data_IF_036044921846
#
_entry.id   IF_036044921846
#
_cell.length_a   1.000
_cell.length_b   1.000
_cell.length_c   1.000
_cell.angle_alpha   90.00
_cell.angle_beta   90.00
_cell.angle_gamma   90.00
#
_symmetry.space_group_name_H-M   'P 1'
#
loop_
_entity.id
_entity.type
_entity.pdbx_description
1 polymer ?
#
# COMPACT_ATOMS: atom_id res chain seq x y z
N UNK A 1 -70.12 47.93 47.84
CA UNK A 1 -69.67 48.52 47.27
C UNK A 1 -68.28 47.92 47.40
N UNK A 2 -68.02 46.72 46.54
CA UNK A 2 -66.96 47.46 45.25
C UNK A 2 -65.35 48.21 45.48
N UNK A 3 -64.12 47.58 45.18
CA UNK A 3 -63.59 47.46 44.22
C UNK A 3 -62.02 47.19 44.66
N UNK A 4 -61.44 46.05 43.71
CA UNK A 4 -60.10 45.95 43.22
C UNK A 4 -59.12 46.46 44.03
N UNK A 5 -57.61 45.58 43.73
CA UNK A 5 -57.27 45.02 42.71
C UNK A 5 -56.03 44.31 43.35
N UNK A 6 -55.35 43.19 42.73
CA UNK A 6 -54.24 42.75 42.81
C UNK A 6 -53.08 43.41 42.16
N UNK A 7 -51.99 43.87 42.68
CA UNK A 7 -50.82 43.32 42.22
C UNK A 7 -49.66 42.75 42.64
N UNK A 8 -48.63 42.17 42.49
CA UNK A 8 -47.74 41.90 42.86
C UNK A 8 -47.51 40.63 43.36
N UNK A 9 -47.31 39.58 42.33
CA UNK A 9 -46.12 38.08 42.78
C UNK A 9 -46.29 37.29 41.26
N UNK A 10 -45.46 37.62 40.43
CA UNK A 10 -45.77 36.76 39.46
C UNK A 10 -44.20 36.18 38.63
N UNK A 11 -43.26 35.99 38.96
CA UNK A 11 -42.24 35.56 37.77
C UNK A 11 -41.07 34.68 38.53
N UNK A 12 -41.64 33.31 39.03
CA UNK A 12 -40.41 32.80 39.53
C UNK A 12 -40.29 30.85 39.23
N UNK A 13 -41.24 30.49 37.85
CA UNK A 13 -41.26 29.19 37.66
C UNK A 13 -40.47 28.97 36.54
N UNK A 14 -39.75 29.71 35.60
CA UNK A 14 -38.97 28.93 34.30
C UNK A 14 -37.31 29.42 34.14
N UNK A 15 -36.71 29.69 35.60
CA UNK A 15 -35.48 29.24 35.19
C UNK A 15 -35.11 28.38 36.05
N UNK A 16 -35.99 27.60 36.90
CA UNK A 16 -35.78 26.35 37.54
C UNK A 16 -35.94 25.78 37.61
N UNK A 17 -36.54 25.14 35.60
CA UNK A 17 -36.85 24.35 35.02
C UNK A 17 -35.71 23.78 34.36
N UNK A 18 -35.12 24.83 33.63
CA UNK A 18 -34.03 25.23 32.26
C UNK A 18 -31.99 24.95 33.26
N UNK A 19 -32.28 25.18 34.51
CA UNK A 19 -30.90 24.56 34.89
C UNK A 19 -31.20 23.19 35.42
N UNK A 20 -32.25 22.39 36.05
CA UNK A 20 -32.34 20.92 36.18
C UNK A 20 -32.41 20.43 34.72
N UNK A 21 -32.07 20.56 33.47
CA UNK A 21 -31.93 20.10 32.24
C UNK A 21 -30.67 19.89 32.02
N UNK A 22 -29.89 21.37 32.48
CA UNK A 22 -28.75 20.97 32.16
C UNK A 22 -27.92 20.73 32.86
N UNK A 23 -27.98 20.63 33.79
CA UNK A 23 -27.56 19.40 34.96
C UNK A 23 -27.20 18.08 34.77
N UNK A 24 -29.09 17.49 33.82
CA UNK A 24 -28.88 16.41 33.43
C UNK A 24 -27.79 16.09 32.20
N UNK A 25 -28.28 17.06 31.62
CA UNK A 25 -27.04 16.98 29.94
C UNK A 25 -25.63 16.91 30.64
N UNK A 26 -24.98 17.72 31.68
CA UNK A 26 -23.40 17.72 32.06
C UNK A 26 -23.09 16.17 32.75
N UNK A 27 -24.33 15.86 33.71
CA UNK A 27 -23.64 14.92 34.62
C UNK A 27 -24.36 13.37 33.50
N UNK A 28 -24.67 13.33 31.84
CA UNK A 28 -24.71 12.33 31.20
C UNK A 28 -23.29 12.59 30.16
N UNK A 29 -22.79 13.55 30.02
CA UNK A 29 -22.15 13.78 29.13
C UNK A 29 -20.61 13.47 30.04
N UNK A 30 -20.52 13.52 31.16
CA UNK A 30 -19.71 13.15 32.37
C UNK A 30 -19.42 11.97 32.69
N UNK A 31 -20.80 10.92 32.64
CA UNK A 31 -20.44 9.70 32.76
C UNK A 31 -20.41 8.88 31.71
N UNK A 32 -20.73 9.63 30.33
CA UNK A 32 -20.16 8.55 29.24
C UNK A 32 -18.52 8.95 29.03
N UNK A 33 -18.09 9.94 29.74
CA UNK A 33 -16.88 10.52 29.40
C UNK A 33 -16.21 9.22 30.56
N UNK A 34 -16.26 9.36 31.74
CA UNK A 34 -15.94 8.19 32.49
C UNK A 34 -16.10 7.05 32.24
N UNK A 35 -17.17 6.57 31.29
CA UNK A 35 -17.69 5.10 30.78
C UNK A 35 -16.40 4.73 29.79
N UNK A 36 -16.07 5.97 28.67
CA UNK A 36 -15.63 5.64 27.58
C UNK A 36 -13.49 6.10 28.49
N UNK A 37 -13.77 6.59 29.54
CA UNK A 37 -12.34 6.49 29.70
C UNK A 37 -11.99 5.30 30.96
N UNK A 38 -12.95 4.84 31.64
CA UNK A 38 -12.47 3.01 32.07
C UNK A 38 -12.39 1.58 31.45
N UNK A 39 -13.29 2.00 29.90
CA UNK A 39 -13.37 1.49 29.03
C UNK A 39 -12.10 1.37 27.81
N UNK A 40 -11.19 2.26 28.07
CA UNK A 40 -9.92 2.97 27.37
C UNK A 40 -8.60 2.18 28.78
N UNK A 41 -9.50 2.39 30.12
CA UNK A 41 -8.05 1.88 31.51
C UNK A 41 -8.51 0.14 30.81
N UNK A 42 -9.17 0.05 30.97
CA UNK A 42 -9.56 -1.21 30.77
C UNK A 42 -8.25 -2.51 29.92
N UNK A 43 -8.86 -1.42 28.96
CA UNK A 43 -7.22 -2.08 27.20
C UNK A 43 -6.26 -1.72 27.84
N UNK A 44 -5.70 -2.44 27.69
CA UNK A 44 -4.19 -2.78 28.35
C UNK A 44 -3.55 -2.94 27.08
N UNK A 45 -4.20 -2.66 25.44
CA UNK A 45 -3.35 -3.10 24.12
C UNK A 45 -3.75 -1.85 23.75
N UNK A 46 -2.82 -0.87 23.61
CA UNK A 46 -2.29 0.04 22.42
C UNK A 46 -2.58 -0.55 21.34
N UNK A 47 -3.83 -0.28 20.99
CA UNK A 47 -4.17 -0.65 19.07
C UNK A 47 -3.20 0.43 18.43
N UNK A 48 -2.62 -0.77 17.99
CA UNK A 48 -1.37 -0.21 16.82
C UNK A 48 -1.58 0.40 16.15
N UNK A 49 -1.03 2.07 16.82
CA UNK A 49 -1.09 3.35 15.85
C UNK A 49 -1.00 3.18 14.41
N UNK A 50 -1.91 2.96 13.20
CA UNK A 50 -2.10 2.92 12.32
C UNK A 50 -1.51 4.25 11.31
N UNK A 51 -0.58 4.34 11.25
CA UNK A 51 -0.72 5.92 10.47
C UNK A 51 -1.41 6.39 9.27
N UNK A 52 -2.06 7.61 9.82
CA UNK A 52 -3.06 7.72 8.94
C UNK A 52 -2.42 8.72 7.67
N UNK A 53 -2.25 8.35 6.52
CA UNK A 53 -1.67 9.11 5.53
C UNK A 53 -1.23 8.50 3.99
N UNK A 54 -0.97 9.15 3.42
CA UNK A 54 0.35 8.93 2.47
C UNK A 54 1.62 8.32 2.68
N UNK A 55 2.12 7.18 1.92
CA UNK A 55 3.67 6.46 2.56
C UNK A 55 4.71 7.73 2.11
N UNK A 56 5.38 8.02 2.95
CA UNK A 56 6.52 8.86 2.98
C UNK A 56 7.26 8.61 1.77
N UNK A 57 8.06 9.36 1.12
CA UNK A 57 8.51 9.54 -0.12
C UNK A 57 10.27 9.57 0.55
N UNK A 58 10.43 9.89 1.99
CA UNK A 58 11.83 8.93 2.53
C UNK A 58 11.58 7.80 3.12
N UNK A 59 10.07 7.06 2.80
CA UNK A 59 10.66 5.47 3.35
C UNK A 59 10.76 4.07 1.83
N UNK A 60 10.63 4.97 0.87
CA UNK A 60 11.01 4.52 -0.60
C UNK A 60 12.78 4.87 -0.86
N UNK A 61 13.08 6.18 -0.20
CA UNK A 61 14.24 6.24 -0.40
C UNK A 61 15.23 5.63 0.92
N UNK A 62 14.70 5.11 1.86
CA UNK A 62 15.18 4.31 3.05
C UNK A 62 15.48 3.04 2.67
N UNK A 63 14.44 2.80 1.71
CA UNK A 63 14.44 1.21 0.89
C UNK A 63 14.88 1.00 -0.22
N UNK A 64 15.61 2.06 -0.98
CA UNK A 64 16.71 2.21 -1.92
C UNK A 64 17.95 2.21 -1.19
N UNK A 65 18.41 3.01 -0.43
CA UNK A 65 19.34 3.23 0.54
C UNK A 65 19.59 1.94 1.24
N UNK A 66 18.96 0.91 1.74
CA UNK A 66 19.17 0.08 2.06
C UNK A 66 19.63 -1.52 0.97
N UNK A 67 19.35 -1.29 -0.41
CA UNK A 67 19.18 -2.42 -1.34
C UNK A 67 20.46 -1.70 -1.37
N UNK A 68 21.40 -0.48 -1.72
CA UNK A 68 22.29 -0.02 -1.96
C UNK A 68 22.33 0.47 -3.52
N UNK A 69 22.79 1.83 -3.70
CA UNK A 69 22.54 2.78 -4.58
C UNK A 69 23.14 2.46 -5.97
N UNK A 70 23.89 1.53 -5.97
CA UNK A 70 24.94 1.14 -6.99
C UNK A 70 24.28 -0.19 -7.85
N UNK A 71 23.61 -1.09 -6.91
CA UNK A 71 22.64 -2.02 -7.60
C UNK A 71 21.12 -1.46 -8.01
N UNK A 72 20.57 -0.16 -7.03
CA UNK A 72 19.16 0.27 -7.47
C UNK A 72 19.91 1.04 -9.18
N UNK A 73 20.72 1.94 -9.28
CA UNK A 73 20.89 2.54 -9.90
C UNK A 73 21.44 1.30 -11.81
N UNK A 74 22.19 0.21 -11.27
CA UNK A 74 22.48 -0.86 -12.27
C UNK A 74 21.37 -1.30 -12.57
N UNK A 75 20.47 -1.67 -11.96
CA UNK A 75 19.10 -2.12 -12.33
C UNK A 75 18.35 -1.19 -13.05
N UNK A 76 18.46 0.36 -12.83
CA UNK A 76 17.85 1.43 -13.91
C UNK A 76 18.09 1.42 -15.03
N UNK A 77 19.06 0.87 -15.24
CA UNK A 77 20.14 1.43 -15.92
C UNK A 77 19.86 0.21 -17.57
N UNK A 78 19.95 -1.12 -16.71
CA UNK A 78 19.49 -2.52 -17.20
C UNK A 78 18.26 -2.66 -17.76
N UNK A 79 16.75 -2.39 -17.36
CA UNK A 79 15.77 -1.74 -17.31
C UNK A 79 15.51 -1.14 -18.65
N UNK A 80 16.45 0.38 -18.49
CA UNK A 80 16.77 1.10 -19.75
C UNK A 80 17.04 0.35 -21.17
N UNK A 81 18.07 -0.55 -21.01
CA UNK A 81 18.39 -1.09 -22.03
C UNK A 81 17.88 -1.87 -22.80
N UNK A 82 16.81 -3.05 -21.97
CA UNK A 82 16.23 -3.87 -22.15
C UNK A 82 15.15 -3.06 -22.70
N UNK A 83 14.45 -2.19 -22.53
CA UNK A 83 13.53 -1.26 -23.26
C UNK A 83 13.87 -0.92 -24.32
N UNK A 84 15.01 -0.19 -24.57
CA UNK A 84 15.52 -0.06 -26.04
C UNK A 84 16.12 -1.27 -26.65
N UNK A 85 16.65 -2.56 -26.23
CA UNK A 85 16.88 -3.48 -26.98
C UNK A 85 15.12 -3.96 -27.60
N UNK A 86 14.03 -3.88 -26.86
CA UNK A 86 12.48 -4.31 -27.37
C UNK A 86 12.05 -3.10 -28.27
N UNK A 87 12.50 -1.70 -28.29
CA UNK A 87 12.08 -0.72 -29.38
C UNK A 87 12.88 -0.94 -30.32
N UNK A 88 14.42 -1.16 -30.56
CA UNK A 88 15.12 -1.74 -31.36
C UNK A 88 14.82 -2.05 -32.10
N UNK A 89 14.19 -3.61 -31.89
CA UNK A 89 13.68 -4.97 -32.33
C UNK A 89 12.73 -4.79 -32.99
N UNK A 90 11.40 -3.71 -32.39
CA UNK A 90 10.47 -3.50 -33.23
C UNK A 90 10.41 -2.57 -34.23
N UNK A 91 11.06 -1.54 -34.10
CA UNK A 91 11.29 -0.32 -35.34
C UNK A 91 12.50 -1.25 -36.16
N UNK A 92 12.93 -1.73 -36.25
CA UNK A 92 13.76 -3.05 -37.31
C UNK A 92 13.10 -4.35 -37.84
N UNK A 93 11.81 -4.53 -37.18
CA UNK A 93 10.86 -5.11 -37.85
C UNK A 93 9.98 -4.32 -38.93
N UNK A 94 9.27 -3.31 -38.19
CA UNK A 94 9.02 -2.41 -39.44
C UNK A 94 9.76 -1.66 -40.44
N UNK A 95 11.22 -1.83 -40.43
CA UNK A 95 12.38 -1.55 -41.39
C UNK A 95 12.04 -2.89 -42.28
N UNK A 96 12.16 -3.90 -41.32
CA UNK A 96 11.90 -5.20 -42.74
C UNK A 96 10.50 -4.88 -43.27
N UNK A 97 9.69 -4.94 -42.50
CA UNK A 97 8.46 -5.33 -43.16
C UNK A 97 8.17 -3.99 -44.30
N UNK A 98 8.81 -3.22 -44.23
CA UNK A 98 8.63 -2.00 -45.36
C UNK A 98 9.54 -2.50 -46.95
N UNK A 99 11.18 -3.08 -46.79
CA UNK A 99 11.61 -3.23 -47.46
C UNK A 99 11.26 -4.57 -48.54
N UNK A 100 10.71 -3.50 -50.16
CA UNK A 100 10.47 -4.62 -51.18
C UNK A 100 11.60 -5.79 -51.37
N UNK A 101 13.05 -4.79 -51.52
CA UNK A 101 13.93 -5.87 -51.85
C UNK A 101 14.42 -7.40 -51.48
N UNK A 102 14.06 -7.06 -50.17
CA UNK A 102 13.95 -8.56 -49.13
C UNK A 102 13.23 -9.76 -49.37
N UNK A 103 12.22 -9.53 -50.64
CA UNK A 103 11.39 -10.50 -51.40
C UNK A 103 12.43 -11.32 -52.42
N UNK A 104 13.34 -10.97 -52.76
CA UNK A 104 13.62 -11.38 -54.17
C UNK A 104 15.26 -11.51 -54.18
N UNK A 105 15.93 -11.45 -52.68
CA UNK A 105 17.48 -11.51 -52.00
C UNK A 105 17.42 -12.35 -51.13
N UNK A 106 17.92 -13.62 -50.82
CA UNK A 106 17.96 -14.74 -49.78
C UNK A 106 18.87 -14.04 -48.75
N UNK A 107 19.63 -13.41 -49.54
CA UNK A 107 20.78 -13.09 -48.06
C UNK A 107 21.08 -11.78 -47.22
N UNK A 108 19.94 -11.11 -47.74
CA UNK A 108 19.61 -9.78 -47.18
C UNK A 108 18.90 -10.17 -46.38
N UNK A 109 17.27 -11.26 -46.59
CA UNK A 109 16.60 -12.10 -45.42
C UNK A 109 17.57 -12.66 -44.38
N UNK A 110 18.14 -13.12 -45.02
CA UNK A 110 19.19 -13.78 -43.78
C UNK A 110 20.28 -12.98 -42.68
N UNK A 111 20.10 -11.65 -43.40
CA UNK A 111 21.10 -10.29 -42.41
C UNK A 111 19.91 -9.88 -41.54
N UNK A 112 18.91 -9.38 -42.09
CA UNK A 112 17.30 -9.07 -41.20
C UNK A 112 16.86 -9.80 -40.42
N UNK A 113 17.04 -11.48 -40.31
CA UNK A 113 16.56 -12.24 -39.68
C UNK A 113 17.55 -12.26 -38.20
N UNK A 114 18.77 -12.00 -38.70
CA UNK A 114 20.12 -12.28 -37.95
C UNK A 114 20.43 -11.52 -36.67
N UNK A 115 20.30 -10.11 -37.56
CA UNK A 115 20.20 -8.77 -36.85
C UNK A 115 18.64 -8.72 -35.90
N UNK A 116 17.57 -9.22 -36.15
CA UNK A 116 16.32 -9.61 -35.38
C UNK A 116 16.86 -10.45 -34.13
N UNK A 117 17.25 -11.48 -34.27
CA UNK A 117 17.69 -12.72 -33.94
C UNK A 117 18.58 -11.64 -32.32
N UNK A 118 19.53 -10.89 -33.01
CA UNK A 118 20.98 -10.40 -32.09
C UNK A 118 20.34 -9.33 -30.97
N UNK A 119 19.11 -9.14 -31.49
CA UNK A 119 18.12 -7.80 -30.84
C UNK A 119 17.59 -8.90 -29.72
N UNK A 120 16.62 -9.47 -30.08
CA UNK A 120 15.95 -10.28 -29.13
C UNK A 120 16.81 -11.39 -28.15
N UNK A 121 18.25 -11.70 -28.27
CA UNK A 121 19.23 -12.32 -27.31
C UNK A 121 19.35 -10.91 -26.63
N UNK A 122 19.75 -10.10 -27.04
CA UNK A 122 20.27 -9.29 -26.16
C UNK A 122 18.90 -8.49 -25.12
N UNK A 123 18.07 -8.60 -25.57
CA UNK A 123 17.12 -8.39 -24.63
C UNK A 123 16.69 -9.36 -23.77
N UNK A 124 16.77 -10.61 -23.77
CA UNK A 124 16.47 -11.41 -22.69
C UNK A 124 17.59 -11.78 -21.96
N UNK A 125 19.15 -11.47 -22.53
CA UNK A 125 20.25 -11.04 -21.83
C UNK A 125 19.89 -10.32 -20.78
N UNK A 126 19.55 -8.87 -21.29
CA UNK A 126 19.60 -7.94 -20.68
C UNK A 126 18.34 -7.97 -19.51
N UNK A 127 17.74 -8.51 -19.79
CA UNK A 127 16.36 -8.73 -19.19
C UNK A 127 16.06 -9.64 -17.78
N UNK A 128 17.42 -10.86 -18.12
CA UNK A 128 17.79 -11.77 -17.01
C UNK A 128 18.76 -11.02 -16.04
N UNK A 129 19.48 -10.55 -16.51
CA UNK A 129 20.33 -9.77 -15.85
C UNK A 129 19.46 -8.49 -14.82
N UNK A 130 19.03 -7.99 -15.30
CA UNK A 130 18.11 -6.87 -14.64
C UNK A 130 17.63 -7.38 -13.48
N UNK A 131 16.95 -8.59 -13.94
CA UNK A 131 15.78 -9.28 -12.93
C UNK A 131 16.56 -10.18 -11.64
N UNK A 132 18.14 -10.47 -12.15
CA UNK A 132 19.12 -11.48 -11.43
C UNK A 132 19.70 -10.43 -10.38
N UNK A 133 20.16 -9.02 -10.77
CA UNK A 133 20.51 -8.05 -10.16
C UNK A 133 19.52 -7.49 -8.89
N UNK A 134 18.03 -7.01 -9.59
CA UNK A 134 16.82 -6.62 -8.45
C UNK A 134 16.79 -7.80 -7.43
N UNK A 135 16.74 -8.67 -7.73
CA UNK A 135 16.41 -10.06 -7.00
C UNK A 135 17.79 -10.62 -5.71
N UNK A 136 18.84 -9.98 -6.33
CA UNK A 136 20.00 -10.32 -4.82
C UNK A 136 20.09 -8.85 -4.29
N UNK A 137 19.60 -7.79 -5.07
CA UNK A 137 19.76 -6.34 -4.32
C UNK A 137 18.31 -6.45 -2.77
N UNK A 138 17.53 -7.32 -3.23
CA UNK A 138 15.91 -7.34 -2.44
C UNK A 138 16.08 -8.50 -1.54
N UNK A 139 17.36 -9.48 -1.39
CA UNK A 139 17.34 -10.61 -0.53
C UNK A 139 18.70 -9.66 0.02
N UNK A 140 19.33 -9.14 -0.46
CA UNK A 140 20.05 -8.01 0.69
C UNK A 140 19.48 -7.22 1.82
N UNK A 141 18.48 -6.71 1.29
CA UNK A 141 17.74 -5.89 1.80
C UNK A 141 16.78 -6.11 2.99
N UNK A 142 16.72 -7.40 2.65
CA UNK A 142 15.55 -8.32 3.33
C UNK A 142 16.44 -8.57 4.15
N UNK A 143 17.99 -9.28 4.54
CA UNK A 143 18.81 -9.23 5.41
C UNK A 143 19.18 -8.35 6.80
N UNK A 144 19.37 -7.52 5.82
CA UNK A 144 19.55 -5.68 6.21
C UNK A 144 18.34 -5.30 7.25
N UNK A 145 17.28 -5.56 6.62
CA UNK A 145 16.05 -4.77 7.56
C UNK A 145 15.99 -6.03 8.40
N UNK A 146 16.07 -7.50 8.21
CA UNK A 146 15.48 -8.27 9.05
C UNK A 146 16.77 -7.99 10.56
N UNK A 147 17.83 -7.74 10.09
CA UNK A 147 18.80 -7.52 11.28
C UNK A 147 18.40 -5.88 11.79
N UNK A 148 18.29 -5.26 11.46
CA UNK A 148 17.88 -3.98 11.79
C UNK A 148 16.80 -4.52 13.26
N UNK A 149 15.57 -4.84 12.63
CA UNK A 149 14.33 -5.16 12.94
C UNK A 149 14.71 -6.01 14.50
N UNK A 150 15.70 -6.93 14.47
CA UNK A 150 16.20 -7.82 15.52
C UNK A 150 16.79 -7.37 16.42
N UNK A 151 17.99 -6.40 16.24
CA UNK A 151 18.92 -5.64 16.92
C UNK A 151 18.00 -4.46 17.39
N UNK A 152 17.28 -3.79 16.95
CA UNK A 152 16.28 -2.79 17.40
C UNK A 152 15.55 -3.83 18.74
N UNK A 153 14.82 -4.68 18.77
CA UNK A 153 14.12 -5.56 19.20
C UNK A 153 14.65 -6.07 20.54
N UNK A 154 15.73 -6.78 20.38
CA UNK A 154 16.87 -6.96 21.81
C UNK A 154 17.37 -5.76 22.37
N UNK A 155 17.20 -4.58 22.18
CA UNK A 155 17.81 -3.46 22.96
C UNK A 155 16.37 -2.85 23.40
N UNK A 156 15.44 -3.22 23.47
CA UNK A 156 14.05 -2.40 24.09
C UNK A 156 14.31 -2.21 25.38
N UNK A 157 13.92 -2.08 26.45
CA UNK A 157 14.26 -1.77 27.53
C UNK A 157 12.98 -3.07 28.25
N UNK A 158 13.15 -3.53 29.15
CA UNK A 158 12.01 -4.58 29.35
C UNK A 158 10.48 -4.27 30.15
N UNK A 159 10.34 -2.98 30.37
CA UNK A 159 9.15 -1.79 30.67
C UNK A 159 8.64 -1.92 29.45
N UNK A 160 9.39 -1.91 27.66
CA UNK A 160 8.41 -1.85 26.40
C UNK A 160 8.26 -3.54 26.21
N UNK A 161 8.82 -4.18 26.64
CA UNK A 161 8.52 -5.61 26.33
C UNK A 161 7.30 -6.13 27.19
N UNK A 162 6.86 -5.48 28.69
CA UNK A 162 5.85 -5.79 29.77
C UNK A 162 4.64 -5.18 28.85
N UNK A 163 4.35 -4.28 28.36
CA UNK A 163 3.81 -2.97 27.93
C UNK A 163 3.71 -3.68 26.70
N UNK A 164 4.43 -4.12 25.97
CA UNK A 164 3.69 -4.55 24.35
C UNK A 164 3.22 -5.89 24.37
N UNK A 165 1.77 -5.87 23.84
CA UNK A 165 1.44 -7.64 23.44
C UNK A 165 2.24 -8.74 22.50
N UNK A 166 2.93 -9.46 23.27
CA UNK A 166 3.42 -10.47 21.81
C UNK A 166 3.15 -10.77 20.63
N UNK A 167 1.54 -10.84 20.31
CA UNK A 167 1.02 -10.81 19.15
C UNK A 167 1.51 -10.01 17.97
N UNK A 168 1.45 -8.44 18.01
CA UNK A 168 2.17 -7.41 17.29
C UNK A 168 3.91 -7.79 17.05
N UNK A 169 4.91 -8.23 17.83
CA UNK A 169 6.07 -8.37 17.46
C UNK A 169 5.96 -9.50 16.90
N UNK A 170 5.32 -10.73 17.10
CA UNK A 170 5.03 -12.08 15.80
C UNK A 170 4.60 -11.75 14.55
N UNK A 171 4.05 -10.93 14.63
CA UNK A 171 2.87 -10.32 13.55
C UNK A 171 4.10 -9.53 12.29
N UNK A 172 4.96 -8.90 13.46
CA UNK A 172 5.87 -7.86 12.38
C UNK A 172 7.28 -9.11 12.03
N UNK A 173 7.54 -9.78 12.49
CA UNK A 173 8.04 -10.77 11.95
C UNK A 173 7.77 -11.95 11.03
N UNK A 174 6.83 -12.32 11.30
CA UNK A 174 6.30 -12.85 9.83
C UNK A 174 5.06 -12.51 8.96
N UNK A 175 4.57 -11.46 9.11
CA UNK A 175 3.80 -10.33 8.06
C UNK A 175 4.60 -9.60 7.54
N UNK A 176 5.49 -9.04 8.07
CA UNK A 176 5.94 -7.72 7.91
C UNK A 176 7.48 -8.07 6.98
N UNK A 177 8.04 -9.06 7.71
CA UNK A 177 9.14 -9.49 6.92
C UNK A 177 8.68 -10.49 5.60
N UNK A 178 7.73 -11.25 5.64
CA UNK A 178 7.52 -11.72 4.33
C UNK A 178 6.81 -10.61 3.19
N UNK A 179 6.24 -9.68 3.94
CA UNK A 179 5.33 -8.61 2.51
C UNK A 179 7.29 -7.83 2.01
N UNK A 180 8.11 -7.70 3.06
CA UNK A 180 9.40 -7.10 1.97
C UNK A 180 10.02 -8.21 1.49
N UNK A 181 9.96 -9.44 1.86
CA UNK A 181 10.90 -10.22 1.04
C UNK A 181 10.40 -10.83 -0.50
N UNK A 182 9.03 -11.23 -0.19
CA UNK A 182 8.10 -11.66 -1.65
C UNK A 182 7.50 -10.73 -2.66
N UNK A 183 6.65 -9.82 -1.87
CA UNK A 183 5.58 -8.91 -2.35
C UNK A 183 6.24 -7.43 -2.73
N UNK A 184 6.70 -6.97 -1.97
CA UNK A 184 7.97 -6.11 -2.00
C UNK A 184 8.70 -5.90 -3.72
N UNK A 185 9.36 -6.90 -3.73
CA UNK A 185 10.18 -7.30 -4.63
C UNK A 185 9.61 -7.67 -5.91
N UNK A 186 8.47 -8.02 -5.70
CA UNK A 186 7.53 -8.71 -7.03
C UNK A 186 6.96 -7.44 -7.41
N UNK A 187 6.28 -6.33 -6.56
CA UNK A 187 5.74 -5.38 -7.12
C UNK A 187 6.72 -4.18 -7.99
N UNK A 188 8.02 -3.81 -7.13
CA UNK A 188 8.97 -2.88 -7.23
C UNK A 188 9.20 -3.46 -9.05
N UNK A 189 9.07 -4.61 -9.75
CA UNK A 189 9.31 -4.98 -10.70
C UNK A 189 8.90 -4.77 -11.31
N UNK A 190 7.37 -5.19 -11.09
CA UNK A 190 6.51 -4.67 -12.18
C UNK A 190 5.51 -3.46 -12.36
N UNK A 191 6.47 -2.71 -11.30
CA UNK A 191 5.95 -0.86 -11.44
C UNK A 191 7.28 -0.16 -12.76
N UNK A 192 8.62 -0.78 -12.13
CA UNK A 192 9.55 -0.37 -12.84
C UNK A 192 9.41 -0.52 -14.47
N UNK A 193 9.44 -2.34 -14.48
CA UNK A 193 8.83 -2.36 -16.15
C UNK A 193 7.91 -1.96 -17.12
N UNK A 194 6.56 -1.76 -16.22
CA UNK A 194 5.37 -0.91 -16.29
C UNK A 194 5.62 0.55 -16.87
N UNK A 195 6.22 1.19 -15.66
CA UNK A 195 6.95 2.47 -15.74
C UNK A 195 7.74 2.88 -17.87
N UNK A 196 8.79 2.28 -17.83
CA UNK A 196 9.83 2.13 -18.67
C UNK A 196 9.08 1.39 -20.22
N UNK A 197 8.35 0.64 -19.61
CA UNK A 197 7.37 0.55 -21.42
C UNK A 197 6.26 1.37 -21.22
N UNK A 198 5.40 2.16 -20.36
CA UNK A 198 4.69 3.00 -20.94
C UNK A 198 5.41 4.30 -21.41
N UNK A 199 6.45 5.01 -20.58
CA UNK A 199 7.44 5.99 -21.26
C UNK A 199 7.88 5.70 -22.69
N UNK A 200 8.01 4.36 -22.64
CA UNK A 200 8.88 3.75 -24.35
C UNK A 200 7.88 4.16 -25.26
N UNK A 201 6.54 3.71 -25.26
CA UNK A 201 5.52 3.48 -25.70
C UNK A 201 4.88 5.21 -26.51
N UNK A 202 5.00 5.84 -25.30
CA UNK A 202 4.44 7.63 -25.70
C UNK A 202 5.72 7.95 -26.56
N UNK A 203 6.78 7.58 -25.79
CA UNK A 203 8.21 8.02 -27.13
C UNK A 203 7.75 8.04 -28.34
N UNK A 204 7.39 6.44 -28.45
CA UNK A 204 7.69 5.69 -30.17
C UNK A 204 6.59 6.01 -30.79
N UNK A 205 5.47 6.09 -30.46
CA UNK A 205 4.10 6.61 -30.86
C UNK A 205 4.34 8.68 -31.31
N UNK A 206 4.77 9.21 -30.41
CA UNK A 206 5.42 10.16 -30.11
C UNK A 206 5.93 10.94 -31.62
N UNK A 207 7.35 9.94 -31.51
CA UNK A 207 8.00 10.12 -33.04
C UNK A 207 7.55 9.66 -34.26
N UNK A 208 6.83 8.53 -34.22
CA UNK A 208 5.94 8.14 -35.76
C UNK A 208 4.84 9.43 -35.69
N UNK A 209 4.11 9.46 -34.54
CA UNK A 209 2.88 11.08 -34.92
C UNK A 209 2.88 11.97 -33.82
N UNK A 210 3.73 13.14 -34.40
CA UNK A 210 3.55 14.39 -33.31
C UNK A 210 2.54 14.82 -32.83
N UNK A 211 1.20 14.95 -33.57
CA UNK A 211 0.32 15.11 -33.22
C UNK A 211 -0.79 14.27 -32.35
N UNK A 212 -0.12 13.20 -32.25
CA UNK A 212 -0.54 12.07 -30.86
C UNK A 212 -0.33 13.52 -29.63
N UNK A 213 0.69 13.56 -29.27
CA UNK A 213 0.87 14.49 -28.11
C UNK A 213 -0.20 15.53 -27.35
N UNK A 214 -1.42 15.62 -28.99
CA UNK A 214 -2.09 17.10 -28.44
C UNK A 214 -2.77 15.89 -27.61
N UNK A 215 -3.50 14.82 -27.94
CA UNK A 215 -4.59 14.03 -27.42
C UNK A 215 -3.97 13.28 -25.91
N UNK A 216 -2.95 13.32 -25.72
CA UNK A 216 -2.34 12.53 -24.18
C UNK A 216 -2.56 13.38 -23.10
N UNK A 217 -2.71 14.82 -24.12
CA UNK A 217 -2.75 15.55 -22.32
C UNK A 217 -3.97 15.47 -21.71
N UNK A 218 -4.95 15.90 -22.15
CA UNK A 218 -6.39 15.75 -21.60
C UNK A 218 -6.67 13.79 -21.05
N UNK A 219 -5.98 12.99 -21.89
CA UNK A 219 -6.07 11.66 -21.08
C UNK A 219 -5.00 11.31 -19.98
N UNK A 220 -3.93 12.01 -19.58
CA UNK A 220 -3.11 12.03 -19.01
C UNK A 220 -3.96 12.74 -17.23
N UNK A 221 -5.11 13.89 -18.15
CA UNK A 221 -5.28 14.89 -17.06
C UNK A 221 -6.60 13.78 -16.53
N UNK A 222 -7.48 13.12 -17.13
CA UNK A 222 -8.47 12.05 -16.65
C UNK A 222 -7.70 10.86 -15.78
N UNK A 223 -6.84 10.42 -16.36
CA UNK A 223 -5.91 9.73 -15.72
C UNK A 223 -5.36 9.57 -14.32
N UNK A 224 -5.00 11.04 -14.14
CA UNK A 224 -4.63 11.45 -13.12
C UNK A 224 -5.91 11.61 -11.81
N UNK A 225 -6.72 12.12 -12.57
CA UNK A 225 -7.98 12.06 -11.52
C UNK A 225 -8.75 10.77 -10.98
N UNK A 226 -8.58 10.04 -12.08
CA UNK A 226 -9.19 8.80 -12.14
C UNK A 226 -8.21 7.89 -10.44
N UNK A 227 -7.30 7.75 -11.20
CA UNK A 227 -5.70 7.73 -10.22
C UNK A 227 -5.76 7.98 -8.44
N UNK A 228 -6.18 9.42 -8.38
CA UNK A 228 -6.45 9.78 -7.32
C UNK A 228 -7.58 9.41 -6.78
N UNK A 229 -8.61 9.06 -7.02
CA UNK A 229 -9.94 9.02 -6.66
C UNK A 229 -9.99 7.16 -6.79
N UNK A 230 -8.91 6.66 -7.03
CA UNK A 230 -8.90 5.02 -7.22
C UNK A 230 -8.02 4.41 -5.89
N UNK A 231 -6.88 5.67 -5.66
CA UNK A 231 -5.78 5.06 -4.89
C UNK A 231 -6.39 5.45 -3.50
N UNK A 232 -6.92 6.17 -3.52
CA UNK A 232 -7.88 6.77 -1.77
C UNK A 232 -8.86 5.56 -1.74
N UNK A 233 -9.63 5.33 -2.59
CA UNK A 233 -10.67 4.49 -2.36
C UNK A 233 -10.23 3.02 -1.92
N UNK A 234 -9.17 2.25 -2.73
CA UNK A 234 -8.23 1.16 -2.48
C UNK A 234 -7.80 1.20 -1.04
N UNK A 235 -7.29 2.22 -0.54
CA UNK A 235 -6.90 1.85 0.49
C UNK A 235 -7.42 1.90 1.36
N UNK A 236 -8.59 2.69 1.64
CA UNK A 236 -9.69 2.02 2.59
C UNK A 236 -10.11 0.56 2.83
N UNK A 237 -10.77 0.71 1.30
CA UNK A 237 -10.87 -0.83 1.05
C UNK A 237 -10.24 -2.06 1.85
N UNK A 238 -8.46 -1.94 1.18
CA UNK A 238 -7.54 -2.90 2.29
C UNK A 238 -7.48 -2.48 3.74
N UNK A 239 -7.99 -1.60 4.29
CA UNK A 239 -8.00 -1.38 5.92
C UNK A 239 -9.39 -1.88 6.24
N UNK A 240 -10.06 -1.79 5.54
CA UNK A 240 -11.78 -2.77 6.04
C UNK A 240 -11.34 -4.48 6.01
N UNK A 241 -10.68 -4.46 5.08
CA UNK A 241 -10.35 -6.24 4.66
C UNK A 241 -9.15 -6.22 5.94
N UNK A 242 -8.46 -5.47 6.18
CA UNK A 242 -7.64 -6.05 7.29
C UNK A 242 -8.41 -6.07 8.58
N UNK A 243 -8.77 -5.02 8.74
CA UNK A 243 -9.77 -4.69 9.91
C UNK A 243 -10.87 -5.81 10.59
N UNK A 244 -11.65 -5.96 9.45
CA UNK A 244 -12.45 -7.34 9.64
C UNK A 244 -12.18 -9.02 10.05
N UNK A 245 -11.00 -9.20 9.42
CA UNK A 245 -10.16 -10.26 9.71
C UNK A 245 -9.99 -10.40 11.25
N UNK A 246 -9.46 -9.69 11.88
CA UNK A 246 -8.89 -9.96 13.09
C UNK A 246 -10.11 -10.58 14.38
N UNK A 247 -10.97 -9.82 14.44
CA UNK A 247 -12.31 -10.39 15.15
C UNK A 247 -12.43 -12.06 14.53
N UNK A 248 -12.53 -12.01 13.29
CA UNK A 248 -12.74 -13.95 13.14
C UNK A 248 -11.86 -14.38 13.84
N UNK A 249 -10.22 -14.43 13.49
CA UNK A 249 -9.34 -15.39 13.84
C UNK A 249 -9.92 -14.94 15.29
N UNK A 250 -9.58 -14.17 16.07
CA UNK A 250 -10.14 -13.70 17.55
C UNK A 250 -11.25 -14.84 18.09
N UNK A 251 -12.53 -14.91 17.54
CA UNK A 251 -13.91 -15.61 18.06
C UNK A 251 -13.16 -16.75 17.28
N UNK A 252 -12.55 -17.23 16.75
CA UNK A 252 -12.11 -18.71 16.16
C UNK A 252 -11.48 -19.27 17.28
N UNK A 253 -10.26 -18.55 17.95
CA UNK A 253 -9.29 -18.55 18.58
C UNK A 253 -10.28 -19.01 20.22
N UNK A 254 -11.15 -18.19 20.46
CA UNK A 254 -11.41 -17.75 21.49
C UNK A 254 -12.75 -19.07 21.55
N UNK A 255 -13.47 -19.92 20.52
CA UNK A 255 -14.21 -20.74 20.20
C UNK A 255 -13.49 -22.50 20.76
N UNK A 256 -12.52 -22.59 19.72
CA UNK A 256 -11.72 -23.38 19.96
C UNK A 256 -11.23 -23.90 21.56
N UNK A 257 -10.70 -22.80 21.87
CA UNK A 257 -9.99 -22.66 23.24
C UNK A 257 -11.41 -22.77 24.36
N UNK A 258 -12.50 -22.60 24.52
CA UNK A 258 -13.66 -22.69 24.56
C UNK A 258 -14.25 -24.05 24.76
N UNK A 259 -14.40 -24.65 23.68
CA UNK A 259 -15.08 -26.14 23.08
C UNK A 259 -15.58 -26.89 24.26
N UNK A 260 -14.52 -27.20 24.95
CA UNK A 260 -15.07 -27.96 26.13
C UNK A 260 -16.20 -27.30 26.83
N UNK A 261 -16.32 -25.76 27.48
CA UNK A 261 -17.32 -25.36 27.76
C UNK A 261 -18.93 -25.30 27.19
N UNK A 262 -18.48 -24.55 25.63
CA UNK A 262 -19.82 -24.48 25.01
C UNK A 262 -20.23 -26.05 24.60
N UNK A 263 -19.48 -27.29 24.63
CA UNK A 263 -20.23 -28.40 24.33
C UNK A 263 -21.18 -29.05 25.77
N UNK A 264 -20.11 -28.60 26.80
CA UNK A 264 -20.79 -28.80 28.18
C UNK A 264 -21.92 -27.59 28.36
N UNK A 265 -22.36 -26.65 28.34
CA UNK A 265 -23.73 -26.13 28.43
C UNK A 265 -24.43 -26.40 26.98
N UNK A 266 -23.70 -26.69 25.80
CA UNK A 266 -25.25 -27.71 24.87
C UNK A 266 -25.71 -26.26 23.97
N UNK A 267 -24.86 -24.92 24.01
CA UNK A 267 -25.05 -24.05 23.14
C UNK A 267 -24.57 -23.94 22.41
N UNK A 268 -24.03 -24.68 21.28
CA UNK A 268 -23.78 -25.05 19.86
C UNK A 268 -25.50 -25.66 19.57
N UNK A 269 -25.63 -24.62 17.87
CA UNK A 269 -26.51 -25.04 16.66
C UNK A 269 -26.23 -26.43 16.47
N UNK A 270 -27.81 -27.20 16.60
CA UNK A 270 -27.67 -28.69 16.38
C UNK A 270 -27.18 -28.82 14.70
#
# INVERSE_FOLDING_TARGET
SVTSADSLMGGGGSLRRRTKRQDSHDSVASAASLKKKQEVEGKLIETEKSQTGGVEFAVYKHYIKSVGIFLSVATLVLNFVFQAFQIGSNLWLTQWANDQNVANDTGLRDMYLGVYGAFGFGQVVTGYLSTLILSLGCVDSARYMHNVLLHGTLRWPMEMFDITPLGPIVNRFSKGVDTIDNTLPLNLRVVILQLFAVLATIVVISLSTPIFLAVIVPIAFLYYFAQRFYVATSRQLMRLESVSRSPIYSHFSETVTGASAIRAYNVGDP
#
